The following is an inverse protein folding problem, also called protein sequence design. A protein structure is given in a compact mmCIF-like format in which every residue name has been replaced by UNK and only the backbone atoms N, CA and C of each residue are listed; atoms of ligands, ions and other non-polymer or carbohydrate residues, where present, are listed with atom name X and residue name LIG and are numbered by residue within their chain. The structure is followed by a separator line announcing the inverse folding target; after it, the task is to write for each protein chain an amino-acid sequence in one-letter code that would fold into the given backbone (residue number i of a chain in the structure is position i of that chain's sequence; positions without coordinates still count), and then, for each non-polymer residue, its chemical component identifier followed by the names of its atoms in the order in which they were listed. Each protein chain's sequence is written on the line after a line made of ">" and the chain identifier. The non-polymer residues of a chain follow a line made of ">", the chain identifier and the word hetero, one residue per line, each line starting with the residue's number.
data_IF_730618692652
#
_entry.id   IF_730618692652
#
_cell.length_a   1.000
_cell.length_b   1.000
_cell.length_c   1.000
_cell.angle_alpha   90.00
_cell.angle_beta   90.00
_cell.angle_gamma   90.00
#
_symmetry.space_group_name_H-M   'P 1'
#
loop_
_entity.id
_entity.type
_entity.pdbx_description
1 polymer ?
#
# COMPACT_ATOMS: atom_id res chain seq x y z
N UNK A 1 -5.04 -3.86 50.57
CA UNK A 1 -4.85 -2.91 49.82
C UNK A 1 -3.23 -2.08 49.27
N UNK A 2 -2.93 -1.94 50.51
CA UNK A 2 -1.90 -1.23 50.98
C UNK A 2 -0.43 -1.82 49.58
N UNK A 3 0.18 -2.87 49.71
CA UNK A 3 0.71 -3.98 49.05
C UNK A 3 0.84 -3.59 47.30
N UNK A 4 -0.82 -3.71 46.99
CA UNK A 4 -1.14 -3.37 45.38
C UNK A 4 -1.08 -2.00 45.38
N UNK A 5 -1.11 -1.21 46.00
CA UNK A 5 -1.05 0.31 45.55
C UNK A 5 0.78 1.15 45.68
N UNK A 6 1.40 -0.16 46.25
CA UNK A 6 3.32 -0.27 46.53
C UNK A 6 3.34 -0.26 45.29
N UNK A 7 3.08 -1.54 44.48
CA UNK A 7 3.30 -2.27 43.64
C UNK A 7 2.57 -1.34 42.52
N UNK A 8 1.64 -0.84 42.55
CA UNK A 8 1.37 0.17 41.30
C UNK A 8 2.46 1.32 41.31
N UNK A 9 2.74 1.60 42.22
CA UNK A 9 3.69 3.15 42.36
C UNK A 9 4.80 2.90 41.50
N UNK A 10 5.40 1.40 42.05
CA UNK A 10 6.86 0.59 41.30
C UNK A 10 6.91 0.41 39.73
N UNK A 11 5.74 0.53 39.88
CA UNK A 11 5.22 -0.05 37.72
C UNK A 11 5.06 1.40 37.21
N UNK A 12 4.09 2.40 37.55
CA UNK A 12 4.54 4.11 37.00
C UNK A 12 5.79 4.27 37.12
N UNK A 13 6.82 4.12 38.42
CA UNK A 13 8.36 4.59 38.65
C UNK A 13 8.94 4.10 37.20
N UNK A 14 8.80 3.10 37.10
CA UNK A 14 9.61 2.38 36.02
C UNK A 14 9.08 2.31 34.72
N UNK A 15 8.05 2.74 34.13
CA UNK A 15 7.23 3.02 33.17
C UNK A 15 7.63 4.66 32.95
N UNK A 16 7.71 5.46 33.97
CA UNK A 16 8.10 6.68 33.56
C UNK A 16 9.99 7.21 33.30
N UNK A 17 10.61 5.73 33.95
CA UNK A 17 12.41 5.69 33.84
C UNK A 17 12.12 5.32 32.39
N UNK A 18 11.57 4.35 32.22
CA UNK A 18 11.35 3.88 30.75
C UNK A 18 11.56 5.31 29.54
N UNK A 19 9.84 5.17 30.13
CA UNK A 19 9.65 6.83 28.92
C UNK A 19 10.64 7.81 28.71
N UNK A 20 11.85 8.03 29.79
CA UNK A 20 12.64 9.38 29.90
C UNK A 20 14.01 8.34 29.40
N UNK A 21 13.99 7.16 29.56
CA UNK A 21 15.18 6.74 28.56
C UNK A 21 15.10 6.73 26.97
N UNK A 22 13.80 6.36 26.65
CA UNK A 22 13.59 5.46 25.23
C UNK A 22 13.31 7.12 24.64
N UNK A 23 12.91 8.06 25.23
CA UNK A 23 13.05 9.36 24.70
C UNK A 23 14.34 10.06 24.31
N UNK A 24 15.36 9.40 25.14
CA UNK A 24 16.78 10.19 24.85
C UNK A 24 16.93 9.53 23.69
N UNK A 25 17.13 7.63 23.84
CA UNK A 25 17.98 7.16 22.46
C UNK A 25 17.19 7.52 21.79
N UNK A 26 15.60 7.91 21.17
CA UNK A 26 15.48 7.72 19.93
C UNK A 26 15.77 9.48 19.70
N UNK A 27 16.30 9.91 20.47
CA UNK A 27 16.36 11.37 20.30
C UNK A 27 17.90 11.58 19.78
N UNK A 28 18.66 10.22 20.03
CA UNK A 28 20.01 10.09 20.06
C UNK A 28 20.44 8.94 18.75
N UNK A 29 19.39 8.45 17.98
CA UNK A 29 19.96 7.50 16.77
C UNK A 29 18.60 7.81 15.97
N UNK A 30 18.80 8.70 15.03
CA UNK A 30 18.05 9.07 14.15
C UNK A 30 17.01 7.75 13.44
N UNK A 31 17.53 6.97 13.16
CA UNK A 31 17.26 5.10 12.63
C UNK A 31 15.59 5.02 13.78
N UNK A 32 15.84 5.68 14.92
CA UNK A 32 14.47 4.98 15.67
C UNK A 32 13.40 5.83 15.98
N UNK A 33 14.06 7.21 15.52
CA UNK A 33 12.65 8.39 15.55
C UNK A 33 11.89 8.94 14.13
N UNK A 34 10.56 8.46 14.32
CA UNK A 34 9.84 8.39 13.67
C UNK A 34 9.52 9.23 12.72
N UNK A 35 9.56 10.49 13.25
CA UNK A 35 9.92 11.87 12.84
C UNK A 35 10.61 12.04 11.41
N UNK A 36 12.02 11.24 11.30
CA UNK A 36 12.79 11.02 9.87
C UNK A 36 11.80 9.92 8.60
N UNK A 37 10.74 9.30 9.72
CA UNK A 37 10.12 8.76 8.02
C UNK A 37 8.89 9.42 7.39
N UNK A 38 8.43 9.96 8.64
CA UNK A 38 7.42 10.98 8.49
C UNK A 38 6.86 11.82 9.99
N UNK A 39 6.59 13.66 9.23
CA UNK A 39 6.81 13.96 10.42
C UNK A 39 5.80 14.07 11.19
N UNK A 40 6.11 14.32 12.67
CA UNK A 40 5.14 13.96 13.37
C UNK A 40 4.09 15.24 14.15
N UNK A 41 4.79 16.88 13.95
CA UNK A 41 4.02 17.50 14.06
C UNK A 41 3.04 18.30 13.21
N UNK A 42 2.00 18.73 13.66
CA UNK A 42 0.43 18.72 13.00
C UNK A 42 0.36 19.32 11.36
N UNK A 43 1.44 20.37 11.62
CA UNK A 43 1.30 21.31 10.43
C UNK A 43 2.76 20.48 8.95
N UNK A 44 3.65 20.44 9.93
CA UNK A 44 3.81 19.58 8.91
C UNK A 44 3.81 18.21 8.35
N UNK A 45 3.22 17.10 9.15
CA UNK A 45 2.25 16.01 9.40
C UNK A 45 0.86 16.31 7.80
N UNK A 46 0.14 17.20 7.77
CA UNK A 46 -0.73 17.72 6.96
C UNK A 46 -0.21 18.32 5.80
N UNK A 47 0.79 18.80 5.75
CA UNK A 47 1.69 19.39 4.57
C UNK A 47 2.41 18.06 3.69
N UNK A 48 2.67 17.37 4.53
CA UNK A 48 3.25 15.88 4.12
C UNK A 48 1.92 15.32 3.60
N UNK A 49 0.54 15.01 3.98
CA UNK A 49 -0.29 14.68 3.48
C UNK A 49 -0.71 15.16 2.28
N UNK A 50 -0.83 16.49 1.99
CA UNK A 50 -1.03 17.11 1.13
C UNK A 50 -0.17 16.57 -0.36
N UNK A 51 1.29 17.04 -0.22
CA UNK A 51 2.31 16.51 -1.00
C UNK A 51 2.11 15.04 -1.53
N UNK A 52 1.59 14.31 -0.52
CA UNK A 52 1.49 12.45 -0.74
C UNK A 52 0.23 12.89 -1.45
N UNK A 53 -1.12 13.47 -1.35
CA UNK A 53 -2.25 13.13 -2.09
C UNK A 53 -1.64 13.80 -3.81
N UNK A 54 -1.08 14.70 -4.15
CA UNK A 54 -0.60 15.21 -4.80
C UNK A 54 0.41 14.38 -5.77
N UNK A 55 1.11 13.60 -5.13
CA UNK A 55 2.25 12.47 -5.55
C UNK A 55 1.37 11.05 -5.79
N UNK A 56 0.20 11.33 -5.45
CA UNK A 56 -0.55 9.70 -5.35
C UNK A 56 -1.15 9.96 -7.08
N UNK A 57 -1.95 11.20 -6.88
CA UNK A 57 -2.55 11.46 -7.97
C UNK A 57 -1.55 11.72 -9.50
N UNK A 58 -0.79 12.27 -9.36
CA UNK A 58 0.85 12.55 -10.22
C UNK A 58 1.06 11.06 -10.98
N UNK A 59 0.92 9.96 -9.82
CA UNK A 59 1.32 8.55 -9.72
C UNK A 59 0.07 7.84 -11.01
N UNK A 60 -0.77 8.06 -10.65
CA UNK A 60 -1.70 7.29 -11.29
C UNK A 60 -2.39 8.09 -12.26
N UNK A 61 -2.34 9.36 -12.63
CA UNK A 61 -2.23 9.58 -14.32
C UNK A 61 -1.28 9.49 -14.82
N UNK A 62 0.28 9.40 -14.71
CA UNK A 62 1.32 8.51 -15.22
C UNK A 62 1.04 7.09 -15.49
N UNK A 63 0.43 6.84 -14.87
CA UNK A 63 0.33 4.87 -14.75
C UNK A 63 -0.64 5.15 -16.18
N UNK A 64 -1.79 5.38 -15.96
CA UNK A 64 -3.13 6.17 -16.73
C UNK A 64 -3.07 6.68 -17.71
N UNK A 65 -1.73 7.21 -18.47
CA UNK A 65 -1.30 7.40 -19.72
C UNK A 65 -0.90 6.55 -20.48
N UNK A 66 -0.42 5.26 -19.96
CA UNK A 66 -0.02 4.06 -20.97
C UNK A 66 -0.60 2.57 -20.23
N UNK A 67 -1.30 2.69 -19.05
CA UNK A 67 -1.99 1.39 -18.85
C UNK A 67 -3.65 1.83 -18.85
N UNK A 68 -4.32 0.93 -18.54
CA UNK A 68 -5.85 0.69 -18.35
C UNK A 68 -6.42 -0.34 -17.41
N UNK A 69 -7.33 -0.71 -17.36
CA UNK A 69 -7.79 -1.96 -16.22
C UNK A 69 -8.98 -2.69 -17.10
N UNK A 70 -7.92 -3.94 -17.07
CA UNK A 70 -9.31 -4.87 -17.02
C UNK A 70 -10.64 -5.26 -16.30
N UNK A 71 -11.72 -5.47 -16.36
CA UNK A 71 -12.50 -5.56 -15.36
C UNK A 71 -13.18 -6.61 -15.72
N UNK A 72 -13.38 -7.67 -14.78
CA UNK A 72 -13.86 -8.70 -15.71
C UNK A 72 -15.35 -9.07 -14.59
N UNK A 73 -16.35 -9.35 -14.95
CA UNK A 73 -17.25 -9.24 -14.08
C UNK A 73 -18.49 -10.12 -14.92
N UNK A 74 -19.62 -10.71 -14.27
CA UNK A 74 -20.98 -10.89 -14.36
C UNK A 74 -22.03 -10.53 -14.47
N UNK A 75 -23.67 -10.49 -14.95
CA UNK A 75 -24.17 -9.78 -14.93
C UNK A 75 -24.90 -10.17 -13.72
N UNK A 76 -24.77 -11.33 -13.05
CA UNK A 76 -25.73 -12.00 -11.71
C UNK A 76 -25.21 -11.63 -10.85
N UNK A 77 -23.39 -10.83 -10.55
CA UNK A 77 -22.69 -10.64 -9.58
C UNK A 77 -22.64 -9.40 -8.87
N UNK A 78 -23.46 -9.19 -7.66
CA UNK A 78 -23.69 -7.98 -7.11
C UNK A 78 -22.44 -7.08 -6.26
N UNK A 79 -21.42 -7.86 -6.51
CA UNK A 79 -19.98 -7.36 -5.84
C UNK A 79 -19.30 -6.49 -6.80
N UNK A 80 -19.84 -6.95 -8.23
CA UNK A 80 -19.39 -6.16 -9.65
C UNK A 80 -19.82 -4.97 -10.07
N UNK A 81 -21.44 -5.07 -9.29
CA UNK A 81 -22.45 -3.72 -9.22
C UNK A 81 -21.60 -2.83 -8.33
N UNK A 82 -21.00 -3.24 -7.06
CA UNK A 82 -20.56 -2.84 -6.23
C UNK A 82 -18.77 -1.66 -6.28
N UNK A 83 -18.39 -2.95 -7.10
CA UNK A 83 -17.32 -1.93 -7.92
C UNK A 83 -17.28 -1.67 -8.93
N UNK A 84 -18.07 -1.40 -9.60
CA UNK A 84 -18.02 -0.26 -10.91
C UNK A 84 -17.92 0.85 -10.83
N UNK A 85 -18.86 2.04 -9.78
CA UNK A 85 -18.65 3.31 -9.82
C UNK A 85 -17.27 3.33 -9.05
N UNK A 86 -16.46 2.30 -8.31
CA UNK A 86 -15.44 3.16 -8.22
C UNK A 86 -14.39 3.25 -9.38
N UNK A 87 -14.49 2.12 -10.16
CA UNK A 87 -14.04 2.31 -11.39
C UNK A 87 -13.64 3.78 -12.18
N UNK A 88 -15.11 4.20 -12.26
CA UNK A 88 -15.47 5.24 -12.92
C UNK A 88 -14.89 6.67 -12.18
N UNK A 89 -14.57 6.91 -10.99
CA UNK A 89 -13.64 7.28 -10.45
C UNK A 89 -12.25 7.17 -10.66
N UNK A 90 -11.75 5.93 -11.33
CA UNK A 90 -10.70 6.09 -11.77
C UNK A 90 -10.16 6.32 -13.17
N UNK A 91 -11.78 6.70 -13.69
CA UNK A 91 -11.85 7.09 -15.26
C UNK A 91 -11.70 8.85 -14.81
N UNK A 92 -12.80 9.04 -13.98
CA UNK A 92 -12.94 10.49 -13.90
C UNK A 92 -11.68 11.32 -13.29
N UNK A 93 -10.56 10.57 -12.23
CA UNK A 93 -10.34 11.10 -11.51
C UNK A 93 -9.04 11.59 -11.72
N UNK A 94 -8.62 10.22 -12.37
CA UNK A 94 -7.28 10.04 -13.06
C UNK A 94 -6.72 9.67 -14.81
N UNK A 95 -7.73 9.52 -15.23
CA UNK A 95 -8.04 9.28 -16.64
C UNK A 95 -7.44 7.71 -17.02
N UNK A 96 -7.95 6.94 -15.97
CA UNK A 96 -7.32 5.37 -16.81
C UNK A 96 -8.55 4.50 -17.63
N UNK A 97 -8.50 3.84 -18.79
CA UNK A 97 -9.04 3.44 -19.80
C UNK A 97 -9.78 2.11 -18.72
N UNK A 98 -10.76 1.96 -18.84
CA UNK A 98 -11.36 0.81 -18.17
C UNK A 98 -11.89 -0.11 -19.68
N UNK A 99 -11.07 -1.83 -19.31
CA UNK A 99 -11.83 -2.47 -20.44
C UNK A 99 -12.47 -3.92 -19.64
N UNK A 100 -13.61 -3.46 -19.53
CA UNK A 100 -14.94 -4.05 -19.22
C UNK A 100 -15.18 -5.34 -19.88
N UNK A 101 -15.27 -6.78 -19.19
CA UNK A 101 -15.32 -8.24 -20.00
C UNK A 101 -16.01 -8.86 -19.07
N UNK A 102 -17.34 -9.17 -19.72
CA UNK A 102 -18.38 -9.92 -19.36
C UNK A 102 -17.93 -11.57 -19.52
N UNK A 103 -17.95 -12.11 -18.34
CA UNK A 103 -17.96 -13.76 -18.11
C UNK A 103 -19.46 -13.94 -18.79
N UNK A 104 -20.58 -13.62 -18.53
CA UNK A 104 -21.59 -14.81 -19.12
C UNK A 104 -22.33 -13.80 -20.19
N UNK A 105 -21.80 -13.27 -21.26
CA UNK A 105 -22.15 -12.06 -22.08
C UNK A 105 -23.08 -11.27 -22.20
N UNK A 106 -23.52 -11.03 -20.92
CA UNK A 106 -24.70 -9.89 -20.63
C UNK A 106 -24.41 -8.79 -19.63
N UNK A 107 -24.88 -7.42 -19.79
CA UNK A 107 -24.65 -6.35 -19.47
C UNK A 107 -24.86 -6.53 -17.82
N UNK A 108 -24.29 -5.58 -16.98
CA UNK A 108 -24.86 -5.48 -15.96
C UNK A 108 -26.08 -4.62 -15.90
N UNK A 109 -27.24 -5.28 -14.94
CA UNK A 109 -28.33 -4.50 -13.90
C UNK A 109 -28.06 -3.11 -14.05
N UNK A 110 -27.33 -2.58 -13.33
CA UNK A 110 -27.21 -1.31 -13.33
C UNK A 110 -26.80 0.02 -14.09
N UNK A 111 -27.06 -0.86 -15.18
CA UNK A 111 -26.73 0.02 -16.44
C UNK A 111 -24.79 0.54 -16.61
N UNK A 112 -24.24 0.48 -15.56
CA UNK A 112 -22.64 0.66 -15.35
C UNK A 112 -21.80 -0.16 -16.46
N UNK A 113 -20.76 0.49 -17.19
CA UNK A 113 -20.55 -0.36 -18.41
C UNK A 113 -21.55 -1.21 -19.73
N UNK A 114 -22.28 -0.59 -20.01
CA UNK A 114 -22.66 -0.90 -21.00
C UNK A 114 -22.31 -1.52 -22.38
N UNK A 115 -21.06 -1.09 -22.53
CA UNK A 115 -20.29 -1.35 -24.08
C UNK A 115 -19.06 -2.09 -23.20
N UNK A 116 -19.01 -3.34 -23.41
CA UNK A 116 -18.30 -4.63 -22.76
C UNK A 116 -17.56 -5.33 -24.35
N UNK A 117 -16.80 -6.26 -23.55
CA UNK A 117 -16.69 -7.16 -24.51
C UNK A 117 -17.10 -8.73 -23.65
N UNK A 118 -17.40 -9.51 -24.53
CA UNK A 118 -17.99 -10.90 -24.29
C UNK A 118 -16.29 -11.61 -23.70
N UNK A 119 -16.15 -12.53 -22.85
CA UNK A 119 -15.07 -13.42 -22.33
C UNK A 119 -14.93 -14.63 -23.74
N UNK A 120 -13.78 -14.56 -24.33
CA UNK A 120 -13.46 -15.69 -25.68
C UNK A 120 -12.01 -16.24 -25.17
N UNK A 121 -11.98 -16.24 -23.48
CA UNK A 121 -10.85 -17.08 -23.37
C UNK A 121 -9.84 -16.01 -22.27
N UNK A 122 -9.98 -15.26 -22.49
CA UNK A 122 -8.73 -13.67 -21.52
C UNK A 122 -8.78 -14.11 -19.91
N UNK A 123 -10.18 -14.43 -19.66
CA UNK A 123 -10.59 -14.58 -18.36
C UNK A 123 -9.65 -15.99 -17.74
N UNK A 124 -9.82 -17.49 -18.46
CA UNK A 124 -8.81 -18.53 -18.39
C UNK A 124 -7.37 -18.09 -18.38
N UNK A 125 -7.00 -17.72 -19.46
CA UNK A 125 -5.44 -16.85 -19.38
C UNK A 125 -5.03 -16.28 -18.17
N UNK A 126 -5.43 -15.38 -18.03
CA UNK A 126 -5.19 -14.57 -16.75
C UNK A 126 -5.22 -15.45 -15.07
N UNK A 127 -6.05 -16.54 -15.35
CA UNK A 127 -6.73 -17.19 -13.98
C UNK A 127 -7.51 -16.56 -13.40
N UNK A 128 -8.55 -15.86 -13.96
CA UNK A 128 -9.69 -15.26 -13.22
C UNK A 128 -10.62 -16.67 -12.39
N UNK A 129 -10.63 -16.38 -11.20
CA UNK A 129 -10.96 -17.72 -10.09
C UNK A 129 -12.51 -17.07 -9.40
N UNK A 130 -12.64 -15.48 -9.39
CA UNK A 130 -13.58 -14.92 -9.06
C UNK A 130 -14.15 -13.76 -9.40
N UNK A 131 -15.20 -12.94 -9.62
CA UNK A 131 -15.50 -11.98 -9.81
C UNK A 131 -15.88 -10.84 -9.33
N UNK A 132 -15.70 -9.80 -8.95
CA UNK A 132 -14.93 -9.29 -9.57
C UNK A 132 -13.64 -9.41 -9.96
N UNK A 133 -12.81 -8.95 -11.62
CA UNK A 133 -11.58 -9.50 -11.56
C UNK A 133 -10.85 -8.23 -12.05
N UNK A 134 -10.06 -7.73 -11.23
CA UNK A 134 -9.45 -6.84 -12.08
C UNK A 134 -8.01 -6.88 -11.97
N UNK A 135 -7.02 -6.45 -13.41
CA UNK A 135 -6.07 -6.39 -14.23
C UNK A 135 -5.26 -5.45 -14.47
N UNK A 136 -4.26 -5.03 -14.43
CA UNK A 136 -3.62 -3.47 -14.75
C UNK A 136 -2.95 -3.95 -15.85
N UNK A 137 -3.16 -3.48 -17.27
CA UNK A 137 -2.73 -3.88 -18.52
C UNK A 137 -1.89 -2.70 -18.84
N UNK A 138 -1.07 -3.03 -19.76
CA UNK A 138 -0.02 -2.01 -19.97
C UNK A 138 0.82 -2.85 -21.63
N UNK A 139 -0.16 -2.31 -22.80
CA UNK A 139 0.27 -2.63 -23.56
C UNK A 139 1.75 -2.50 -24.29
N UNK A 140 2.80 -3.49 -25.33
CA UNK A 140 1.58 -4.72 -25.70
C UNK A 140 1.17 -5.96 -24.78
N UNK A 141 2.38 -6.48 -24.37
CA UNK A 141 1.91 -7.68 -23.32
C UNK A 141 2.11 -7.94 -21.48
N UNK A 142 2.65 -6.64 -21.39
CA UNK A 142 2.11 -6.49 -19.56
C UNK A 142 0.79 -6.39 -19.09
N UNK A 143 0.75 -7.62 -18.07
CA UNK A 143 -1.00 -7.66 -17.39
C UNK A 143 -0.80 -8.18 -16.14
N UNK A 144 -0.63 -7.36 -15.49
CA UNK A 144 -0.73 -7.61 -13.70
C UNK A 144 -1.70 -7.48 -13.20
N UNK A 145 -2.00 -8.84 -12.07
CA UNK A 145 -3.03 -8.97 -10.97
C UNK A 145 -3.34 -7.55 -10.22
N UNK A 146 -4.47 -7.26 -10.03
CA UNK A 146 -4.41 -6.27 -8.54
C UNK A 146 -5.61 -6.76 -7.88
N UNK A 147 -6.95 -7.29 -8.31
CA UNK A 147 -7.80 -7.91 -7.16
C UNK A 147 -8.46 -8.99 -7.76
N UNK A 148 -9.13 -10.05 -7.21
CA UNK A 148 -10.04 -10.86 -7.78
C UNK A 148 -10.61 -10.96 -6.45
N UNK A 149 -12.37 -10.40 -6.33
CA UNK A 149 -13.30 -9.93 -5.50
C UNK A 149 -13.30 -8.49 -5.34
N UNK A 150 -14.40 -7.51 -4.43
CA UNK A 150 -14.46 -6.09 -4.10
C UNK A 150 -12.94 -5.77 -3.69
N UNK A 151 -12.87 -4.78 -4.00
CA UNK A 151 -11.99 -4.07 -2.88
C UNK A 151 -12.36 -2.15 -2.91
N UNK A 152 -12.03 -1.57 -1.99
CA UNK A 152 -12.20 -0.11 -1.78
C UNK A 152 -11.29 0.82 -2.98
N UNK A 153 -11.78 1.79 -3.27
CA UNK A 153 -11.05 2.74 -4.09
C UNK A 153 -9.30 2.98 -2.99
N UNK A 154 -9.33 2.89 -2.47
CA UNK A 154 -7.80 3.07 -1.51
C UNK A 154 -6.98 1.60 -1.71
N UNK A 155 -7.63 1.00 -1.60
CA UNK A 155 -6.74 -0.30 -1.90
C UNK A 155 -6.63 -0.63 -3.65
N UNK A 156 -7.51 -0.46 -4.27
CA UNK A 156 -7.64 -0.65 -5.55
C UNK A 156 -6.47 0.46 -6.18
N UNK A 157 -6.13 1.90 -5.50
CA UNK A 157 -5.06 2.65 -5.90
C UNK A 157 -3.90 2.10 -5.36
N UNK A 158 -3.80 2.13 -3.97
CA UNK A 158 -2.50 1.26 -3.38
C UNK A 158 -1.88 0.08 -4.54
N UNK A 159 -2.65 -0.80 -4.79
CA UNK A 159 -1.94 -2.21 -5.99
C UNK A 159 -2.07 -1.60 -6.85
N UNK A 160 -2.49 -0.46 -7.83
CA UNK A 160 -2.15 -0.49 -8.92
C UNK A 160 -0.57 0.33 -8.78
N UNK A 161 -0.49 1.63 -7.15
CA UNK A 161 0.74 1.63 -7.49
C UNK A 161 1.73 1.03 -7.32
N UNK A 162 1.53 -0.33 -6.43
CA UNK A 162 2.49 -1.09 -6.06
C UNK A 162 3.08 -2.04 -7.28
N UNK A 163 2.21 -2.11 -7.76
CA UNK A 163 2.32 -3.08 -8.75
C UNK A 163 2.63 -2.64 -9.97
N UNK A 164 2.51 -1.20 -10.55
CA UNK A 164 3.51 -0.63 -11.58
C UNK A 164 4.76 -0.49 -10.65
N UNK A 165 4.71 -0.06 -9.54
CA UNK A 165 6.32 0.03 -8.85
C UNK A 165 6.89 -0.91 -9.50
N UNK A 166 6.61 -2.15 -8.54
CA UNK A 166 7.32 -3.47 -9.08
C UNK A 166 7.57 -3.58 -10.23
N UNK A 167 6.60 -3.53 -11.86
CA UNK A 167 6.96 -3.61 -12.98
C UNK A 167 8.04 -2.36 -13.61
N UNK A 168 8.04 -1.25 -12.82
CA UNK A 168 9.55 -0.76 -12.91
C UNK A 168 8.58 0.48 -13.93
N UNK A 169 7.25 0.84 -13.74
CA UNK A 169 6.59 1.91 -14.89
C UNK A 169 6.63 3.32 -13.74
N UNK A 170 6.82 3.33 -12.67
CA UNK A 170 6.93 4.31 -11.99
C UNK A 170 8.31 4.31 -10.85
N UNK A 171 9.14 5.51 -10.52
CA UNK A 171 9.83 5.02 -9.86
C UNK A 171 9.85 4.96 -8.28
N UNK A 172 10.67 4.62 -7.69
CA UNK A 172 10.43 4.15 -5.91
C UNK A 172 10.77 5.77 -5.29
N UNK A 173 11.16 6.34 -5.72
CA UNK A 173 10.76 7.63 -5.08
C UNK A 173 9.33 8.36 -5.07
N UNK A 174 9.16 8.34 -6.22
CA UNK A 174 7.35 8.70 -6.88
C UNK A 174 6.08 7.37 -6.05
N UNK A 175 6.48 6.71 -5.94
CA UNK A 175 5.93 5.26 -4.97
C UNK A 175 6.03 5.68 -3.31
N UNK A 176 7.12 6.14 -3.11
CA UNK A 176 7.31 6.55 -1.57
C UNK A 176 6.71 7.78 -1.44
N UNK A 177 6.89 8.81 -1.85
CA UNK A 177 6.38 10.16 -2.40
C UNK A 177 4.81 10.39 -1.80
N UNK A 178 4.04 9.32 -2.98
CA UNK A 178 2.78 8.75 -3.28
C UNK A 178 2.10 8.33 -1.89
N UNK A 179 3.31 7.50 -0.97
CA UNK A 179 2.90 7.13 0.22
C UNK A 179 2.78 8.17 1.51
N UNK A 180 3.19 9.04 1.29
CA UNK A 180 3.35 9.97 2.13
C UNK A 180 4.59 9.52 3.43
N UNK A 181 5.38 8.96 3.07
CA UNK A 181 6.53 8.21 3.44
C UNK A 181 8.25 8.34 2.62
N UNK A 182 8.51 8.64 3.52
CA UNK A 182 10.61 8.88 3.13
C UNK A 182 10.79 6.74 3.09
N UNK A 183 11.25 6.76 2.14
CA UNK A 183 11.48 5.26 1.74
C UNK A 183 12.85 4.72 2.70
N UNK A 184 13.85 5.51 3.70
CA UNK A 184 14.68 6.05 3.58
C UNK A 184 14.82 5.17 5.27
N UNK A 185 13.77 4.34 5.91
CA UNK A 185 14.06 4.16 7.10
C UNK A 185 13.37 3.20 7.39
N UNK A 186 13.56 1.75 6.58
CA UNK A 186 13.40 0.33 7.20
C UNK A 186 14.09 -0.06 7.25
N UNK A 187 14.36 -0.60 8.57
CA UNK A 187 14.89 -1.44 10.01
C UNK A 187 14.63 -2.97 9.22
N UNK A 188 14.68 -3.35 8.09
CA UNK A 188 14.42 -4.80 7.76
C UNK A 188 15.34 -5.52 7.80
N UNK A 189 15.95 -6.36 8.60
CA UNK A 189 16.83 -7.47 8.36
C UNK A 189 17.12 -8.00 7.66
N UNK A 190 18.17 -8.28 6.62
CA UNK A 190 18.61 -10.07 6.02
C UNK A 190 17.82 -10.77 6.36
N UNK A 191 16.68 -11.95 5.89
CA UNK A 191 16.35 -12.84 6.13
C UNK A 191 17.76 -14.23 6.88
N UNK A 192 17.46 -14.26 8.19
CA UNK A 192 18.67 -15.10 8.76
C UNK A 192 19.36 -14.23 9.74
N UNK A 193 19.68 -13.36 9.56
CA UNK A 193 20.29 -12.17 10.42
C UNK A 193 19.99 -11.59 11.99
N UNK A 194 18.80 -12.34 12.21
CA UNK A 194 18.64 -11.84 13.88
C UNK A 194 18.15 -13.54 13.80
N UNK A 195 19.04 -14.15 14.49
CA UNK A 195 19.30 -15.53 15.05
C UNK A 195 19.00 -15.19 16.64
N UNK A 196 18.45 -16.20 17.05
CA UNK A 196 18.05 -16.85 18.52
C UNK A 196 19.46 -16.35 19.53
N UNK A 197 20.29 -16.56 19.39
CA UNK A 197 21.99 -15.91 19.97
C UNK A 197 21.87 -14.05 19.97
N UNK A 198 21.36 -13.80 18.77
CA UNK A 198 21.37 -12.18 18.12
C UNK A 198 20.09 -11.29 18.92
N UNK A 199 19.25 -12.08 19.16
CA UNK A 199 17.66 -11.36 19.92
C UNK A 199 17.90 -11.49 21.11
N UNK A 200 18.51 -12.39 21.79
CA UNK A 200 18.57 -12.72 23.37
C UNK A 200 19.96 -11.43 23.70
N UNK A 201 20.76 -10.83 23.00
CA UNK A 201 21.32 -10.25 23.36
C UNK A 201 21.81 -8.65 22.89
N UNK A 202 21.07 -7.42 23.47
CA UNK A 202 20.68 -6.21 23.12
C UNK A 202 21.71 -5.59 22.61
N UNK A 203 22.98 -5.89 22.81
CA UNK A 203 24.47 -5.34 21.99
C UNK A 203 24.46 -5.79 20.57
N UNK A 204 24.13 -7.21 20.20
CA UNK A 204 24.42 -7.56 19.15
C UNK A 204 23.36 -7.24 18.37
N UNK A 205 21.63 -7.24 18.86
CA UNK A 205 20.47 -6.83 18.07
C UNK A 205 20.96 -5.52 17.89
N UNK A 206 21.89 -4.63 18.25
CA UNK A 206 21.89 -3.42 18.21
C UNK A 206 22.52 -3.23 16.72
N UNK A 207 23.91 -3.73 16.75
CA UNK A 207 24.90 -4.06 15.91
C UNK A 207 24.33 -4.31 14.82
N UNK A 208 23.22 -5.47 14.83
CA UNK A 208 23.26 -6.30 13.84
C UNK A 208 21.77 -4.89 13.05
N UNK A 209 20.93 -4.53 13.72
CA UNK A 209 20.14 -3.48 13.04
C UNK A 209 20.71 -2.27 12.44
N UNK A 210 22.01 -1.88 12.80
CA UNK A 210 22.74 -0.54 12.23
C UNK A 210 23.58 -1.22 11.57
N UNK A 211 23.75 -2.32 11.25
CA UNK A 211 24.75 -2.49 10.31
C UNK A 211 24.25 -2.42 8.73
N UNK A 212 22.81 -2.06 8.48
CA UNK A 212 22.07 -2.17 7.72
C UNK A 212 22.39 -0.62 7.11
N UNK A 213 22.21 -1.25 6.06
CA UNK A 213 22.83 0.09 5.23
C UNK A 213 21.49 1.08 5.22
N UNK A 214 22.10 2.43 5.91
CA UNK A 214 20.88 3.82 5.30
C UNK A 214 21.24 4.48 4.84
N UNK A 215 20.47 4.00 2.99
CA UNK A 215 20.71 5.19 2.10
C UNK A 215 20.48 7.01 2.31
N UNK A 216 21.80 7.30 1.87
CA UNK A 216 22.32 8.66 1.97
C UNK A 216 20.85 10.17 1.62
#
# INVERSE_FOLDING_TARGET
>A
MAAYYYLQRVMMDKAQRFATVAQKVVMTDPRLDENNRRPLATFASNAANQMATQANEQAMSTIAKQAGLLFFFRSDCHFCEAQAPLLTVLEQRFGFKIYPVSLDGKPMPSGFYKQFRSDIGQAKALGVMSTPALFLMKPPNEILPIAQGVVSLDDLTSRVLLSAKNAGWISDRLFSTARGVTDSTFLIPEAGTLTEPVMNDPGRLVEALRAQPVLP
#
